data_IF_137494110450
#
_entry.id   IF_137494110450
#
_cell.length_a   1.000
_cell.length_b   1.000
_cell.length_c   1.000
_cell.angle_alpha   90.00
_cell.angle_beta   90.00
_cell.angle_gamma   90.00
#
_symmetry.space_group_name_H-M   'P 1'
#
loop_
_entity.id
_entity.type
_entity.pdbx_description
1 polymer ?
#
# COMPACT_ATOMS: atom_id res chain seq x y z
N UNK A 1 -16.80 -17.68 -7.88
CA UNK A 1 -16.48 -18.22 -6.51
C UNK A 1 -14.86 -18.09 -6.31
N UNK A 2 -14.97 -16.81 -5.60
CA UNK A 2 -13.41 -16.77 -5.40
C UNK A 2 -13.17 -17.38 -4.23
N UNK A 3 -11.91 -17.80 -4.96
CA UNK A 3 -10.71 -18.80 -4.17
C UNK A 3 -10.13 -17.86 -3.24
N UNK A 4 -10.65 -18.60 -1.47
CA UNK A 4 -9.87 -18.05 -0.44
C UNK A 4 -8.71 -18.57 -0.79
N UNK A 5 -7.61 -17.66 -1.37
CA UNK A 5 -6.10 -17.66 -0.83
C UNK A 5 -6.12 -17.34 0.61
N UNK A 6 -6.02 -18.44 1.08
CA UNK A 6 -5.35 -18.71 2.35
C UNK A 6 -4.96 -17.60 3.08
N UNK A 7 -5.64 -16.74 3.87
CA UNK A 7 -4.80 -15.24 4.26
C UNK A 7 -4.04 -16.17 5.66
N UNK A 8 -3.24 -15.45 6.03
CA UNK A 8 -2.08 -15.86 7.25
C UNK A 8 -3.34 -15.62 8.43
N UNK A 9 -3.16 -16.26 9.90
CA UNK A 9 -3.87 -15.79 10.65
C UNK A 9 -3.73 -14.42 11.36
N UNK A 10 -4.44 -13.81 11.73
CA UNK A 10 -5.12 -12.20 12.27
C UNK A 10 -3.77 -12.02 13.83
N UNK A 11 -2.96 -11.26 13.57
CA UNK A 11 -2.01 -11.55 14.45
C UNK A 11 -2.51 -10.81 16.08
N UNK A 12 -3.57 -10.57 15.87
CA UNK A 12 -4.36 -10.09 16.82
C UNK A 12 -4.92 -10.99 17.32
N UNK A 13 -6.03 -11.38 16.84
CA UNK A 13 -7.08 -12.81 17.00
C UNK A 13 -7.00 -14.03 16.93
N UNK A 14 -5.95 -14.18 16.26
CA UNK A 14 -5.44 -15.81 15.70
C UNK A 14 -7.25 -16.22 14.21
N UNK A 15 -7.55 -15.52 14.21
CA UNK A 15 -8.63 -15.78 13.17
C UNK A 15 -8.23 -15.46 12.01
N UNK A 16 -8.55 -16.27 10.76
CA UNK A 16 -8.07 -16.20 9.32
C UNK A 16 -9.36 -15.59 8.40
N UNK A 17 -10.58 -15.56 9.11
CA UNK A 17 -10.69 -14.47 8.36
C UNK A 17 -10.97 -12.87 8.24
N UNK A 18 -10.29 -13.00 6.62
CA UNK A 18 -9.75 -11.63 6.74
C UNK A 18 -10.44 -11.07 4.74
N UNK A 19 -10.50 -10.36 4.81
CA UNK A 19 -10.51 -9.46 3.28
C UNK A 19 -9.84 -8.28 2.95
N UNK A 20 -9.46 -8.33 1.63
CA UNK A 20 -8.57 -7.63 1.04
C UNK A 20 -9.00 -6.06 0.96
N UNK A 21 -8.15 -5.16 1.60
CA UNK A 21 -8.57 -3.75 1.67
C UNK A 21 -8.31 -3.39 0.20
N UNK A 22 -9.24 -2.25 -0.33
CA UNK A 22 -9.27 -2.12 -1.62
C UNK A 22 -8.92 -0.61 -1.87
N UNK A 23 -8.65 -0.05 -1.01
CA UNK A 23 -8.24 1.26 -0.65
C UNK A 23 -7.79 1.56 0.28
N UNK A 24 -6.61 2.73 0.32
CA UNK A 24 -6.49 3.14 1.56
C UNK A 24 -5.89 5.11 1.19
N UNK A 25 -6.15 5.55 2.46
CA UNK A 25 -5.51 6.93 1.78
C UNK A 25 -4.40 7.03 1.64
N UNK A 26 -3.06 6.63 2.25
CA UNK A 26 -1.79 6.99 1.79
C UNK A 26 -1.74 6.06 0.56
N UNK A 27 -2.20 5.20 -0.05
CA UNK A 27 -1.98 4.03 -1.00
C UNK A 27 -2.45 4.19 -2.04
N UNK A 28 -3.67 4.61 -1.84
CA UNK A 28 -4.66 4.44 -2.99
C UNK A 28 -5.42 3.21 -3.12
N UNK A 29 -5.69 2.63 -4.41
CA UNK A 29 -6.17 1.14 -5.20
C UNK A 29 -4.80 0.69 -4.92
N UNK A 30 -3.71 1.11 -5.05
CA UNK A 30 -2.64 0.46 -5.90
C UNK A 30 -1.90 0.20 -4.51
N UNK A 31 -1.32 0.54 -2.99
CA UNK A 31 -0.72 0.64 -2.30
C UNK A 31 -1.25 -0.94 -1.33
N UNK A 32 -2.49 -0.91 -1.04
CA UNK A 32 -3.41 -2.36 -0.52
C UNK A 32 -2.93 -3.69 -1.43
N UNK A 33 -2.64 -3.42 -2.76
CA UNK A 33 -2.57 -4.78 -3.33
C UNK A 33 -1.55 -5.07 -3.11
N UNK A 34 -0.05 -4.26 -3.31
CA UNK A 34 1.15 -4.37 -3.43
C UNK A 34 1.80 -4.83 -1.99
N UNK A 35 0.80 -4.34 -0.70
CA UNK A 35 1.48 -5.10 0.55
C UNK A 35 0.23 -6.53 1.00
N UNK A 36 -0.39 -6.60 -0.07
CA UNK A 36 -1.24 -7.82 0.25
C UNK A 36 -1.90 -7.07 1.70
N UNK A 37 -2.44 -6.14 1.94
CA UNK A 37 -2.74 -5.35 2.75
C UNK A 37 -4.24 -6.05 2.93
N UNK A 38 -4.61 -7.21 4.27
CA UNK A 38 -5.93 -7.34 4.22
C UNK A 38 -6.70 -6.66 5.70
N UNK A 39 -7.76 -6.68 5.99
CA UNK A 39 -8.28 -6.37 7.23
C UNK A 39 -9.25 -7.76 8.12
N UNK A 40 -8.68 -8.37 9.05
CA UNK A 40 -9.73 -9.40 9.75
C UNK A 40 -11.07 -9.22 10.02
N UNK A 41 -12.07 -9.76 9.71
CA UNK A 41 -13.44 -9.49 10.16
C UNK A 41 -13.92 -9.43 11.22
N UNK A 42 -12.37 -10.01 12.04
CA UNK A 42 -13.08 -10.21 13.69
C UNK A 42 -13.07 -9.06 14.48
N UNK A 43 -11.45 -8.58 14.03
CA UNK A 43 -10.96 -7.89 14.92
C UNK A 43 -10.66 -6.37 14.27
N UNK A 44 -11.15 -6.01 13.19
CA UNK A 44 -10.42 -5.27 12.40
C UNK A 44 -9.06 -4.95 12.10
N UNK A 45 -8.19 -5.52 13.17
CA UNK A 45 -6.25 -5.38 12.51
C UNK A 45 -6.53 -5.64 11.32
N UNK A 46 -5.65 -4.64 10.81
CA UNK A 46 -5.16 -4.47 9.31
C UNK A 46 -3.91 -4.90 9.09
N UNK A 47 -3.30 -5.95 8.57
CA UNK A 47 -1.95 -7.13 8.50
C UNK A 47 -1.79 -7.17 6.87
N UNK A 48 -0.71 -7.72 6.57
CA UNK A 48 -0.57 -8.64 5.58
C UNK A 48 -1.22 -9.37 5.38
N UNK A 49 -1.68 -10.11 4.50
CA UNK A 49 -2.20 -11.27 4.19
C UNK A 49 -2.29 -12.55 4.04
N UNK A 50 -0.52 -12.09 3.78
CA UNK A 50 0.74 -13.03 3.14
C UNK A 50 1.45 -13.77 4.20
N UNK A 51 1.83 -12.79 4.86
CA UNK A 51 2.92 -13.28 6.47
C UNK A 51 2.09 -12.81 7.92
N UNK A 52 1.35 -13.04 7.81
CA UNK A 52 0.26 -12.24 8.99
C UNK A 52 1.08 -10.93 9.61
N UNK A 53 2.08 -10.71 9.58
CA UNK A 53 2.81 -9.39 10.15
C UNK A 53 2.05 -7.94 9.53
N UNK A 54 2.12 -6.94 10.75
CA UNK A 54 1.83 -5.64 10.21
C UNK A 54 2.80 -5.57 8.70
N UNK A 55 1.86 -4.85 8.15
CA UNK A 55 2.32 -4.08 7.06
C UNK A 55 3.18 -2.26 7.32
N UNK A 56 3.39 -1.70 8.23
CA UNK A 56 4.10 -0.70 8.45
C UNK A 56 5.50 -0.22 7.95
N UNK A 57 6.32 -0.52 8.18
CA UNK A 57 7.26 -1.31 7.11
C UNK A 57 7.35 -0.55 5.79
N UNK A 58 6.57 -1.88 5.38
CA UNK A 58 6.25 -1.85 4.00
C UNK A 58 5.37 -0.65 3.23
N UNK A 59 4.54 0.03 4.36
CA UNK A 59 3.73 1.24 3.94
C UNK A 59 5.00 2.55 4.36
N UNK A 60 6.06 2.46 4.97
CA UNK A 60 6.79 3.60 5.07
C UNK A 60 7.74 3.34 3.55
N UNK A 61 8.54 2.34 3.32
CA UNK A 61 9.28 1.97 2.43
C UNK A 61 8.49 2.65 0.72
N UNK A 62 7.16 2.17 0.65
CA UNK A 62 6.44 2.16 -0.39
C UNK A 62 5.83 4.07 -0.63
N UNK A 63 5.90 4.79 0.86
CA UNK A 63 5.62 6.06 0.94
C UNK A 63 6.73 7.07 0.00
N UNK A 64 7.76 6.30 1.05
CA UNK A 64 9.03 7.17 0.59
C UNK A 64 9.87 7.04 -0.95
N UNK A 65 9.39 5.69 -1.28
CA UNK A 65 9.36 5.86 -3.03
C UNK A 65 8.44 6.35 -3.58
N UNK A 66 7.16 6.28 -3.55
CA UNK A 66 6.77 7.11 -4.10
C UNK A 66 6.77 8.83 -4.28
N UNK A 67 7.00 9.41 -2.98
CA UNK A 67 7.86 10.61 -2.87
C UNK A 67 8.43 11.11 -3.75
N UNK A 68 9.71 10.11 -3.71
CA UNK A 68 11.20 10.06 -4.23
C UNK A 68 10.72 10.18 -5.85
N UNK A 69 10.08 9.26 -6.73
CA UNK A 69 9.37 9.29 -7.65
C UNK A 69 9.40 10.52 -8.36
N UNK A 70 7.56 10.92 -7.52
CA UNK A 70 6.51 12.06 -7.54
C UNK A 70 7.85 13.69 -7.19
N UNK A 71 8.89 13.57 -6.63
CA UNK A 71 9.46 14.93 -6.31
C UNK A 71 10.70 14.51 -7.95
N UNK A 72 11.34 13.92 -8.08
CA UNK A 72 11.79 13.28 -9.52
C UNK A 72 10.70 13.83 -10.87
N UNK A 73 10.09 13.37 -10.45
CA UNK A 73 8.67 13.63 -12.27
C UNK A 73 8.53 15.30 -11.89
N UNK A 74 8.23 15.48 -10.87
CA UNK A 74 7.65 17.14 -10.57
C UNK A 74 8.55 18.17 -10.83
N UNK A 75 9.99 17.47 -10.10
CA UNK A 75 11.09 18.75 -10.28
C UNK A 75 11.29 18.73 -12.16
N UNK A 76 11.78 17.78 -12.69
CA UNK A 76 11.89 17.37 -13.57
C UNK A 76 10.97 18.37 -14.34
N UNK A 77 9.75 18.13 -14.56
CA UNK A 77 8.64 18.35 -15.38
C UNK A 77 9.27 20.15 -15.43
N UNK A 78 9.18 20.39 -14.00
CA UNK A 78 9.24 21.78 -13.39
C UNK A 78 10.53 22.84 -14.24
N UNK A 79 11.59 21.47 -14.50
CA UNK A 79 12.88 21.83 -14.56
C UNK A 79 12.54 22.29 -16.43
N UNK A 80 12.43 21.41 -16.97
CA UNK A 80 11.84 21.73 -18.37
C UNK A 80 10.55 22.95 -19.02
N UNK A 81 9.85 23.17 -18.26
CA UNK A 81 9.11 24.18 -18.04
C UNK A 81 9.68 25.47 -18.08
N UNK A 82 10.09 25.72 -16.94
CA UNK A 82 11.62 26.84 -17.15
C UNK A 82 12.28 26.96 -18.20
N UNK A 83 13.13 25.94 -18.64
CA UNK A 83 13.93 25.58 -20.04
C UNK A 83 12.82 26.47 -21.17
N UNK A 84 11.96 25.63 -21.21
CA UNK A 84 10.80 25.81 -22.70
C UNK A 84 10.31 27.83 -22.39
N UNK A 85 10.35 28.11 -20.98
CA UNK A 85 9.76 29.62 -20.97
C UNK A 85 10.94 30.70 -21.38
N UNK A 86 12.54 30.15 -21.41
CA UNK A 86 13.19 31.07 -21.48
C UNK A 86 14.12 30.52 -22.69
N UNK A 87 12.98 30.45 -24.09
CA UNK A 87 13.72 30.21 -25.04
C UNK A 87 12.52 30.61 -25.96
#
# INVERSE_FOLDING_TARGET
MQNQTQTAPCPNCGQSNATPVRYTWWGGALGPRMLSHVKCQNCNTQYNGKTGKSNTQGIIIYSVVLFAISFCVCGGLAAVNVILQNQ
#
